data_IF_287521048407
#
_entry.id   IF_287521048407
#
_cell.length_a   1.000
_cell.length_b   1.000
_cell.length_c   1.000
_cell.angle_alpha   90.00
_cell.angle_beta   90.00
_cell.angle_gamma   90.00
#
_symmetry.space_group_name_H-M   'P 1'
#
loop_
_entity.id
_entity.type
_entity.pdbx_description
1 polymer ?
#
# COMPACT_ATOMS: atom_id res chain seq x y z
N UNK A 1 12.43 34.40 -53.42
CA UNK A 1 11.53 33.48 -52.70
C UNK A 1 12.45 32.65 -51.42
N UNK A 2 12.59 33.11 -50.99
CA UNK A 2 13.30 32.62 -49.57
C UNK A 2 12.57 31.90 -48.89
N UNK A 3 12.68 30.51 -48.12
CA UNK A 3 11.20 29.97 -47.54
C UNK A 3 12.43 29.78 -46.28
N UNK A 4 11.85 30.34 -45.02
CA UNK A 4 12.29 29.96 -43.87
C UNK A 4 11.99 29.07 -43.15
N UNK A 5 12.64 27.75 -43.47
CA UNK A 5 12.00 26.99 -42.22
C UNK A 5 12.73 26.97 -40.68
N UNK A 6 11.54 27.11 -39.89
CA UNK A 6 11.10 27.19 -38.05
C UNK A 6 11.88 25.86 -38.08
N UNK A 7 13.38 25.82 -37.06
CA UNK A 7 13.38 24.52 -36.76
C UNK A 7 12.44 24.15 -35.20
N UNK A 8 11.50 23.18 -35.19
CA UNK A 8 10.59 23.05 -34.76
C UNK A 8 11.64 21.71 -33.74
N UNK A 9 11.72 23.35 -32.19
CA UNK A 9 12.21 22.12 -31.29
C UNK A 9 11.80 21.07 -30.64
N UNK A 10 12.55 20.26 -31.09
CA UNK A 10 12.58 19.11 -30.18
C UNK A 10 11.96 19.27 -28.59
N UNK A 11 11.41 19.05 -27.98
CA UNK A 11 11.59 18.80 -26.24
C UNK A 11 11.91 17.32 -26.38
N UNK A 12 12.85 17.29 -26.07
CA UNK A 12 13.85 16.19 -24.91
C UNK A 12 12.68 15.08 -24.64
N UNK A 13 12.46 13.70 -24.82
CA UNK A 13 11.19 13.35 -24.48
C UNK A 13 11.92 12.38 -23.26
N UNK A 14 12.62 13.12 -22.08
CA UNK A 14 12.89 11.93 -21.59
C UNK A 14 11.98 11.87 -20.02
N UNK A 15 11.52 10.79 -19.98
CA UNK A 15 10.51 10.47 -18.91
C UNK A 15 11.62 10.50 -17.67
N UNK A 16 11.00 12.12 -16.78
CA UNK A 16 11.99 11.74 -15.21
C UNK A 16 11.11 10.95 -14.50
N UNK A 17 12.18 9.94 -14.35
CA UNK A 17 11.52 8.74 -13.17
C UNK A 17 11.27 9.12 -12.04
N UNK A 18 10.40 9.74 -11.39
CA UNK A 18 10.17 9.58 -10.11
C UNK A 18 10.74 9.19 -9.06
N UNK A 19 11.67 9.90 -8.13
CA UNK A 19 12.45 9.49 -7.11
C UNK A 19 11.72 9.17 -5.66
N UNK A 20 11.30 8.24 -5.06
CA UNK A 20 10.75 8.38 -4.09
C UNK A 20 12.37 8.33 -3.15
N UNK A 21 11.68 9.45 -1.80
CA UNK A 21 12.90 9.48 -1.06
C UNK A 21 13.50 8.24 -0.33
N UNK A 22 14.75 8.10 0.49
CA UNK A 22 15.26 7.44 0.63
C UNK A 22 14.18 6.64 2.18
N UNK A 23 13.73 5.43 2.21
CA UNK A 23 12.97 4.93 3.11
C UNK A 23 13.18 3.52 3.53
N UNK A 24 13.40 3.38 4.74
CA UNK A 24 13.38 2.38 5.75
C UNK A 24 12.40 1.85 6.15
N UNK A 25 11.84 0.90 5.65
CA UNK A 25 10.69 0.03 5.74
C UNK A 25 10.44 -0.22 7.20
N UNK A 26 9.74 -0.17 8.19
CA UNK A 26 9.65 0.06 9.00
C UNK A 26 7.84 -0.63 9.91
N UNK A 27 7.94 -1.78 9.09
CA UNK A 27 6.43 -2.92 8.77
C UNK A 27 6.55 -3.22 10.66
N UNK A 28 4.68 -2.63 11.12
CA UNK A 28 4.23 -3.12 12.56
C UNK A 28 3.33 -3.50 12.17
N UNK A 29 2.59 -4.78 12.62
CA UNK A 29 1.46 -5.44 13.40
C UNK A 29 0.64 -5.07 14.86
N UNK A 30 -0.57 -4.55 14.50
CA UNK A 30 -1.17 -4.65 15.53
C UNK A 30 -2.91 -4.67 15.55
N UNK A 31 -3.41 -5.11 16.92
CA UNK A 31 -5.36 -4.71 16.18
C UNK A 31 -5.03 -3.53 16.60
N UNK A 32 -6.75 -3.31 16.15
CA UNK A 32 -7.22 -1.86 16.28
C UNK A 32 -8.76 -2.08 16.27
N UNK A 33 -9.86 -0.90 15.95
CA UNK A 33 -10.97 -1.24 16.22
C UNK A 33 -11.33 -0.30 14.74
N UNK A 34 -12.11 -0.37 13.97
CA UNK A 34 -12.60 0.64 13.00
C UNK A 34 -14.14 -0.05 12.98
N UNK A 35 -14.63 1.64 12.62
CA UNK A 35 -16.04 1.30 13.07
C UNK A 35 -16.74 0.03 14.05
N UNK A 36 -16.36 -0.11 15.37
CA UNK A 36 -16.88 -0.67 16.28
C UNK A 36 -16.39 -2.30 15.81
N UNK A 37 -15.68 -2.62 14.97
CA UNK A 37 -15.08 -3.74 14.46
C UNK A 37 -13.49 -4.09 14.40
N UNK A 38 -13.48 -5.25 15.37
CA UNK A 38 -11.86 -5.67 15.56
C UNK A 38 -11.42 -5.47 13.85
N UNK A 39 -10.12 -5.35 14.04
CA UNK A 39 -9.55 -4.81 12.68
C UNK A 39 -7.87 -5.34 12.93
N UNK A 40 -7.54 -6.06 12.56
CA UNK A 40 -5.67 -6.09 12.67
C UNK A 40 -5.22 -5.22 10.69
N UNK A 41 -4.01 -4.60 11.88
CA UNK A 41 -3.61 -3.32 11.08
C UNK A 41 -2.05 -4.32 11.21
N UNK A 42 -1.42 -3.80 9.68
CA UNK A 42 -0.13 -4.23 9.34
C UNK A 42 0.44 -2.75 8.61
N UNK A 43 0.88 -1.83 9.28
CA UNK A 43 1.64 -0.53 8.74
C UNK A 43 3.37 -0.72 8.38
N UNK A 44 3.39 0.20 7.19
CA UNK A 44 5.20 0.88 7.59
C UNK A 44 5.04 1.98 7.66
N UNK A 45 5.27 2.11 8.58
CA UNK A 45 5.59 3.36 9.53
C UNK A 45 7.17 4.33 9.53
N UNK A 46 7.81 3.84 8.25
CA UNK A 46 8.72 4.66 8.07
C UNK A 46 8.24 5.49 7.17
N UNK A 47 7.16 5.60 6.84
CA UNK A 47 6.42 6.53 5.75
C UNK A 47 6.20 7.68 6.57
N UNK A 48 5.62 7.65 7.92
CA UNK A 48 5.33 8.80 8.27
C UNK A 48 5.97 10.14 8.47
N UNK A 49 7.52 10.43 8.11
CA UNK A 49 8.24 11.21 8.11
C UNK A 49 8.21 11.75 7.22
N UNK A 50 7.81 11.23 5.93
CA UNK A 50 7.99 11.44 4.55
C UNK A 50 6.80 11.63 4.10
N UNK A 51 5.42 11.53 4.78
CA UNK A 51 3.84 11.32 3.90
C UNK A 51 3.54 12.60 4.57
N UNK A 52 2.97 13.51 3.62
CA UNK A 52 2.44 12.84 2.53
C UNK A 52 3.08 13.08 1.55
N UNK A 53 3.59 12.29 0.37
CA UNK A 53 4.71 12.52 -0.78
C UNK A 53 3.80 13.09 -1.61
N UNK A 54 4.15 14.45 -2.20
CA UNK A 54 3.48 15.64 -3.22
C UNK A 54 2.99 14.67 -4.22
N UNK A 55 3.85 13.45 -4.53
CA UNK A 55 4.14 13.06 -5.87
C UNK A 55 2.84 12.07 -5.70
N UNK A 56 2.35 11.14 -4.86
CA UNK A 56 1.70 9.85 -4.61
C UNK A 56 0.16 10.34 -3.69
N UNK A 57 -0.84 10.74 -4.87
CA UNK A 57 -1.54 11.55 -4.61
C UNK A 57 -2.91 10.82 -4.50
N UNK A 58 -2.72 9.47 -5.20
CA UNK A 58 -3.92 8.61 -5.67
C UNK A 58 -3.61 7.32 -5.01
N UNK A 59 -4.84 7.43 -3.80
CA UNK A 59 -5.11 5.99 -3.23
C UNK A 59 -5.92 5.13 -4.05
N UNK A 60 -5.52 3.84 -3.54
CA UNK A 60 -5.98 3.26 -3.97
C UNK A 60 -6.07 1.76 -3.01
N UNK A 61 -7.16 0.97 -3.07
CA UNK A 61 -7.38 -0.33 -2.23
C UNK A 61 -7.49 -1.34 -3.25
N UNK A 62 -6.64 -2.31 -3.09
CA UNK A 62 -6.61 -3.63 -3.44
C UNK A 62 -7.16 -4.28 -2.00
N UNK A 63 -8.53 -5.65 -2.55
CA UNK A 63 -9.66 -6.26 -1.32
C UNK A 63 -9.03 -7.33 -1.81
N UNK A 64 -8.39 -7.91 -0.83
CA UNK A 64 -8.25 -9.95 -1.36
C UNK A 64 -9.23 -10.70 -0.10
N UNK A 65 -10.67 -11.23 -0.45
CA UNK A 65 -11.36 -11.98 -0.16
C UNK A 65 -10.58 -13.19 0.53
N UNK A 66 -11.18 -13.38 1.47
CA UNK A 66 -10.30 -15.45 1.91
C UNK A 66 -11.34 -15.71 2.65
N UNK A 67 -11.21 -17.11 3.01
CA UNK A 67 -12.07 -17.87 3.38
C UNK A 67 -11.33 -18.27 4.97
N UNK A 68 -11.87 -18.82 6.06
CA UNK A 68 -11.23 -19.26 7.39
C UNK A 68 -10.92 -18.28 7.99
N UNK A 69 -12.05 -17.72 8.69
CA UNK A 69 -11.86 -16.70 9.25
C UNK A 69 -12.35 -17.12 10.98
N UNK A 70 -11.87 -15.97 11.94
CA UNK A 70 -12.19 -16.29 13.72
C UNK A 70 -13.93 -15.58 13.30
N UNK A 71 -14.43 -15.93 14.65
CA UNK A 71 -15.68 -15.18 14.69
C UNK A 71 -15.84 -13.54 14.88
N UNK A 72 -14.27 -12.80 15.34
CA UNK A 72 -14.24 -11.62 14.65
C UNK A 72 -13.92 -11.06 12.82
N UNK A 73 -14.17 -12.15 12.39
CA UNK A 73 -13.68 -11.55 10.96
C UNK A 73 -12.22 -11.64 10.51
N UNK A 74 -11.02 -12.59 11.50
CA UNK A 74 -10.23 -11.88 11.31
C UNK A 74 -9.37 -13.38 10.74
N UNK A 75 -8.31 -13.23 9.55
CA UNK A 75 -8.15 -14.28 8.81
C UNK A 75 -7.15 -15.60 10.52
N UNK A 76 -7.81 -16.97 10.27
CA UNK A 76 -7.13 -17.89 10.36
C UNK A 76 -5.74 -18.41 10.09
N UNK A 77 -5.02 -18.50 10.61
CA UNK A 77 -3.31 -19.22 10.55
C UNK A 77 -3.20 -19.77 9.10
N UNK A 78 -3.78 -20.60 8.82
CA UNK A 78 -3.47 -21.18 7.14
C UNK A 78 -3.76 -20.42 6.16
N UNK A 79 -5.19 -19.25 6.68
CA UNK A 79 -5.56 -18.73 5.61
C UNK A 79 -4.50 -17.36 5.72
N UNK A 80 -3.69 -16.68 6.69
CA UNK A 80 -3.28 -15.89 6.53
C UNK A 80 -1.43 -16.10 5.85
N UNK A 81 -1.18 -17.70 5.56
CA UNK A 81 0.10 -18.25 5.11
C UNK A 81 -0.76 -18.00 3.27
N UNK A 82 -2.13 -18.49 2.93
CA UNK A 82 -2.58 -18.48 1.47
C UNK A 82 -2.39 -16.84 1.24
N UNK A 83 -3.06 -16.00 1.66
CA UNK A 83 -2.90 -14.95 1.19
C UNK A 83 -1.08 -14.38 1.50
N UNK A 84 -0.46 -14.26 1.96
CA UNK A 84 1.14 -13.87 2.50
C UNK A 84 1.88 -13.91 1.00
N UNK A 85 0.92 -15.48 0.35
CA UNK A 85 1.75 -16.23 -0.63
C UNK A 85 1.13 -15.05 -1.87
N UNK A 86 -0.12 -15.13 -2.10
CA UNK A 86 -0.64 -14.17 -2.47
C UNK A 86 -0.18 -12.63 -2.89
N UNK A 87 0.03 -11.97 -1.70
CA UNK A 87 0.23 -10.59 -1.22
C UNK A 87 1.72 -10.54 -2.13
N UNK A 88 2.93 -11.55 -1.69
CA UNK A 88 4.12 -12.20 -2.67
C UNK A 88 4.26 -11.96 -4.17
N UNK A 89 3.47 -12.79 -5.06
CA UNK A 89 2.73 -12.39 -6.31
C UNK A 89 2.32 -11.51 -6.64
N UNK A 90 1.20 -10.43 -6.02
CA UNK A 90 1.00 -9.05 -6.21
C UNK A 90 2.57 -8.61 -5.78
N UNK A 91 3.24 -8.11 -5.03
CA UNK A 91 4.26 -7.69 -5.12
C UNK A 91 5.64 -7.80 -6.43
N UNK A 92 5.48 -9.03 -6.74
CA UNK A 92 6.10 -9.28 -7.60
C UNK A 92 5.77 -8.84 -9.31
N UNK A 93 4.25 -9.11 -9.48
CA UNK A 93 3.60 -8.25 -10.67
C UNK A 93 3.52 -6.48 -10.24
N UNK A 94 3.49 -6.08 -9.74
CA UNK A 94 4.09 -4.70 -9.00
C UNK A 94 5.60 -4.62 -9.30
N UNK A 95 6.52 -5.03 -9.20
CA UNK A 95 7.62 -5.03 -9.70
C UNK A 95 8.22 -4.87 -11.11
N UNK A 96 7.32 -5.93 -11.48
CA UNK A 96 7.66 -5.85 -13.18
C UNK A 96 6.89 -5.11 -13.57
N UNK A 97 6.16 -4.73 -13.45
CA UNK A 97 5.71 -3.22 -14.07
C UNK A 97 6.20 -2.14 -14.13
N UNK A 98 7.00 -1.98 -13.05
CA UNK A 98 7.57 -0.70 -12.91
C UNK A 98 6.54 0.45 -12.82
N UNK A 99 5.65 0.52 -12.08
CA UNK A 99 4.62 1.20 -11.41
C UNK A 99 5.19 1.91 -10.15
N UNK A 100 4.82 3.05 -10.45
CA UNK A 100 5.37 4.32 -9.62
C UNK A 100 4.02 4.38 -8.14
N UNK A 101 4.27 3.32 -7.53
CA UNK A 101 3.43 3.06 -6.40
C UNK A 101 4.28 2.64 -5.16
N UNK A 102 3.55 2.92 -3.76
CA UNK A 102 3.75 2.60 -2.50
C UNK A 102 2.90 1.82 -1.94
N UNK A 103 2.92 0.63 -1.43
CA UNK A 103 2.19 -0.41 -0.37
C UNK A 103 2.24 0.02 0.87
N UNK A 104 1.68 0.66 1.94
CA UNK A 104 1.97 1.58 2.69
C UNK A 104 1.45 1.04 4.19
N UNK A 105 0.07 0.23 3.62
CA UNK A 105 -0.17 -0.69 4.66
C UNK A 105 -1.59 -1.52 4.41
N UNK A 106 -1.66 -2.91 4.99
CA UNK A 106 -2.64 -3.86 4.83
C UNK A 106 -3.73 -3.77 6.25
N UNK A 107 -5.32 -4.00 5.68
CA UNK A 107 -5.77 -4.44 7.58
C UNK A 107 -7.00 -5.38 6.60
N UNK A 108 -6.51 -6.01 7.57
CA UNK A 108 -7.64 -7.20 7.85
C UNK A 108 -8.87 -7.31 8.80
N UNK A 109 -10.34 -7.34 8.28
CA UNK A 109 -11.35 -7.19 8.85
C UNK A 109 -12.81 -8.09 7.68
N UNK A 110 -13.58 -8.31 8.31
CA UNK A 110 -14.75 -9.23 7.86
C UNK A 110 -14.39 -9.93 6.80
N UNK A 111 -13.64 -10.99 6.70
CA UNK A 111 -13.08 -11.82 5.77
C UNK A 111 -12.47 -11.28 4.71
N UNK A 112 -11.92 -9.91 4.36
CA UNK A 112 -11.15 -9.02 3.96
C UNK A 112 -9.53 -8.67 4.03
N UNK A 113 -8.72 -8.57 3.59
CA UNK A 113 -7.96 -8.23 3.60
C UNK A 113 -7.43 -7.18 2.79
N UNK A 114 -7.79 -5.86 2.64
CA UNK A 114 -7.37 -4.66 2.46
C UNK A 114 -5.89 -4.00 2.18
N UNK A 115 -5.48 -3.75 0.56
CA UNK A 115 -4.03 -3.18 0.50
C UNK A 115 -4.28 -1.76 -0.13
N UNK A 116 -3.62 -1.12 0.96
CA UNK A 116 -3.20 0.43 0.84
C UNK A 116 -2.36 1.07 -0.45
N UNK A 117 -1.92 1.30 -1.43
CA UNK A 117 -1.39 1.90 -2.28
C UNK A 117 -1.53 3.57 -2.46
N UNK A 118 -0.24 4.18 -2.42
CA UNK A 118 -0.66 5.73 -3.26
C UNK A 118 -0.04 5.28 -4.50
N UNK A 119 -0.52 5.95 -5.37
CA UNK A 119 0.45 6.14 -6.48
C UNK A 119 0.53 7.13 -7.42
N UNK A 120 1.33 7.57 -8.27
CA UNK A 120 2.07 8.86 -8.40
C UNK A 120 0.62 9.58 -9.76
N UNK A 121 0.05 8.82 -10.50
CA UNK A 121 -0.92 8.84 -11.11
C UNK A 121 -2.24 8.09 -11.48
N UNK A 122 -2.84 8.49 -11.49
CA UNK A 122 -4.59 7.63 -11.87
C UNK A 122 -3.88 6.65 -13.11
N UNK A 123 -3.17 7.07 -14.18
CA UNK A 123 -3.24 6.08 -14.99
C UNK A 123 -2.44 4.84 -14.81
N UNK A 124 -1.46 4.88 -13.34
CA UNK A 124 -0.73 3.84 -12.92
C UNK A 124 -1.42 2.75 -12.22
N UNK A 125 -2.93 3.35 -11.95
CA UNK A 125 -3.82 2.79 -11.11
C UNK A 125 -4.46 1.90 -12.10
N UNK A 126 -5.16 2.58 -13.28
CA UNK A 126 -5.57 1.28 -14.17
C UNK A 126 -4.36 0.51 -15.02
N UNK A 127 -3.53 0.50 -15.12
CA UNK A 127 -2.54 -0.41 -15.48
C UNK A 127 -2.08 -1.68 -14.46
N UNK A 128 -2.14 -0.93 -12.81
CA UNK A 128 -1.87 -2.16 -12.24
C UNK A 128 -3.21 -2.52 -12.12
N UNK A 129 -4.55 -2.79 -12.37
CA UNK A 129 -5.33 -2.83 -12.73
C UNK A 129 -5.88 -4.35 -13.70
N UNK A 130 -5.46 -3.71 -14.63
CA UNK A 130 -5.06 -4.44 -16.02
C UNK A 130 -4.28 -5.75 -15.62
N UNK A 131 -2.73 -5.62 -15.16
CA UNK A 131 -2.30 -6.48 -14.50
C UNK A 131 -2.68 -7.37 -13.57
N UNK A 132 -2.87 -6.74 -12.70
CA UNK A 132 -3.93 -7.54 -11.43
C UNK A 132 -5.49 -8.88 -12.00
N UNK A 133 -5.62 -8.24 -13.14
CA UNK A 133 -7.07 -8.54 -14.00
C UNK A 133 -6.51 -9.70 -14.20
N UNK A 134 -5.20 -9.94 -15.35
CA UNK A 134 -4.68 -10.45 -16.19
C UNK A 134 -4.21 -11.74 -15.49
N UNK A 135 -3.51 -11.44 -14.42
CA UNK A 135 -2.90 -12.37 -13.14
C UNK A 135 -3.60 -13.70 -12.74
N UNK A 136 -4.84 -12.48 -11.88
CA UNK A 136 -5.84 -12.95 -10.88
C UNK A 136 -7.00 -13.28 -11.46
N UNK A 137 -7.62 -12.91 -12.33
CA UNK A 137 -9.20 -12.35 -12.68
C UNK A 137 -10.27 -12.09 -11.27
N UNK A 138 -10.99 -12.82 -10.97
CA UNK A 138 -12.04 -12.37 -10.14
C UNK A 138 -11.52 -13.00 -8.91
N UNK A 139 -10.45 -13.37 -8.16
CA UNK A 139 -9.88 -14.01 -7.01
C UNK A 139 -10.01 -12.51 -6.51
N UNK A 140 -9.60 -11.17 -6.88
CA UNK A 140 -9.38 -10.05 -6.27
C UNK A 140 -10.45 -9.03 -6.54
N UNK A 141 -10.99 -7.91 -5.47
CA UNK A 141 -11.59 -7.11 -5.64
C UNK A 141 -11.02 -5.84 -5.53
N UNK A 142 -11.51 -4.59 -6.39
CA UNK A 142 -10.89 -3.40 -5.94
C UNK A 142 -11.58 -1.91 -6.35
N UNK A 143 -11.07 -1.05 -5.46
CA UNK A 143 -11.51 0.20 -6.09
C UNK A 143 -11.79 0.21 -7.58
N UNK A 144 -12.91 0.81 -8.47
CA UNK A 144 -12.56 0.98 -9.58
C UNK A 144 -12.09 2.09 -10.08
N UNK A 145 -12.08 3.21 -9.51
CA UNK A 145 -11.69 4.47 -9.09
C UNK A 145 -10.40 5.22 -8.11
N UNK A 146 -9.33 5.33 -8.56
CA UNK A 146 -8.27 6.00 -7.86
C UNK A 146 -9.21 6.99 -7.01
N UNK A 147 -8.91 7.33 -5.84
CA UNK A 147 -9.35 8.42 -4.85
C UNK A 147 -8.12 9.42 -4.69
N UNK A 148 -8.34 10.56 -5.41
CA UNK A 148 -7.61 11.72 -4.35
C UNK A 148 -7.57 12.01 -3.48
N UNK A 149 -6.63 11.85 -2.57
CA UNK A 149 -5.72 11.88 -1.04
C UNK A 149 -4.51 12.18 -1.22
N UNK A 150 -4.00 13.95 -0.96
CA UNK A 150 -3.22 14.60 -1.38
C UNK A 150 -2.63 14.75 0.07
N UNK A 151 -3.11 14.56 1.48
CA UNK A 151 -2.90 14.57 3.05
C UNK A 151 -2.22 13.42 3.23
N UNK A 152 -2.71 12.11 2.22
CA UNK A 152 -2.33 10.40 2.93
C UNK A 152 -3.29 10.59 3.99
N UNK A 153 -4.64 11.45 4.31
CA UNK A 153 -5.48 11.28 4.95
C UNK A 153 -5.90 9.86 5.67
N UNK A 154 -5.85 8.70 4.82
CA UNK A 154 -6.34 7.18 4.86
C UNK A 154 -5.22 6.82 5.77
N UNK A 155 -4.42 7.13 4.86
CA UNK A 155 -2.79 6.63 5.91
C UNK A 155 -2.76 6.70 7.44
N UNK A 156 -3.16 8.32 7.48
CA UNK A 156 -2.71 8.51 9.31
C UNK A 156 -4.05 8.73 10.11
N UNK A 157 -5.42 8.32 9.00
CA UNK A 157 -6.33 8.28 9.94
C UNK A 157 -7.38 6.84 10.26
N UNK A 158 -6.95 5.99 9.24
CA UNK A 158 -7.19 4.43 8.96
C UNK A 158 -6.07 3.28 9.71
N UNK A 159 -4.73 3.84 8.97
CA UNK A 159 -4.20 2.92 9.40
C UNK A 159 -3.04 3.02 10.60
N UNK A 160 -2.60 4.69 10.62
CA UNK A 160 -1.39 5.10 11.38
C UNK A 160 -2.05 4.50 12.91
N UNK A 161 -0.89 3.99 13.91
CA UNK A 161 -1.75 3.83 15.16
C UNK A 161 -1.76 5.16 15.51
N UNK A 162 -2.74 4.84 17.15
CA UNK A 162 -3.56 5.85 17.64
C UNK A 162 -1.80 6.17 18.60
N UNK A 163 -1.79 7.01 19.65
CA UNK A 163 -0.36 7.39 20.54
C UNK A 163 -0.15 6.38 21.14
N UNK A 164 -1.85 5.23 21.98
CA UNK A 164 -1.84 4.02 22.56
C UNK A 164 -1.23 3.29 21.85
N UNK A 165 -1.62 2.95 20.83
CA UNK A 165 -0.68 1.65 19.85
C UNK A 165 0.39 2.02 19.65
N UNK A 166 0.53 3.45 19.20
CA UNK A 166 2.09 3.26 19.26
C UNK A 166 3.11 3.08 20.71
N UNK A 167 2.75 3.34 21.43
CA UNK A 167 4.03 3.08 23.23
C UNK A 167 3.90 1.63 22.94
N UNK A 168 2.66 0.69 22.67
CA UNK A 168 2.44 -0.52 22.89
C UNK A 168 3.55 -1.27 22.19
N UNK A 169 3.81 -0.67 20.55
CA UNK A 169 4.38 -1.37 19.52
C UNK A 169 6.25 -0.68 20.22
N UNK A 170 6.09 0.33 20.74
CA UNK A 170 7.51 0.47 21.37
C UNK A 170 7.75 -0.61 22.35
N UNK A 171 7.18 -0.47 22.79
CA UNK A 171 6.89 -1.32 24.35
C UNK A 171 7.24 -3.03 24.15
N UNK A 172 6.66 -3.41 23.03
CA UNK A 172 6.89 -4.96 22.37
C UNK A 172 8.13 -4.92 21.31
N UNK A 173 8.91 -3.84 20.86
CA UNK A 173 10.15 -4.29 20.42
C UNK A 173 11.43 -3.91 21.46
N UNK A 174 10.88 -2.97 22.86
CA UNK A 174 11.79 -3.35 23.95
C UNK A 174 12.16 -4.85 24.59
N UNK A 175 11.05 -4.97 24.78
CA UNK A 175 10.97 -7.06 25.50
C UNK A 175 11.91 -7.53 24.53
N UNK A 176 11.60 -7.22 22.85
CA UNK A 176 11.89 -8.37 21.78
C UNK A 176 13.98 -8.23 21.74
N UNK A 177 14.03 -7.09 21.77
CA UNK A 177 15.21 -6.45 21.70
C UNK A 177 16.04 -7.02 23.16
N UNK A 178 15.35 -6.87 24.58
CA UNK A 178 15.79 -7.76 25.65
C UNK A 178 16.27 -8.97 25.32
N UNK A 179 15.05 -9.78 24.91
CA UNK A 179 15.37 -11.20 24.73
C UNK A 179 16.46 -11.83 23.53
N UNK A 180 16.71 -11.02 22.52
CA UNK A 180 17.79 -11.22 21.89
C UNK A 180 18.59 -10.77 21.90
N UNK A 181 18.99 -10.26 23.27
CA UNK A 181 20.43 -9.85 23.50
C UNK A 181 20.93 -10.71 24.60
N UNK A 182 19.74 -11.69 25.26
CA UNK A 182 20.82 -12.77 26.68
C UNK A 182 20.54 -14.18 25.81
#
# INVERSE_FOLDING_TARGET
MNKNLKPVLFKSLFKKKITLPAHQENWQQFPSCIHGQQAQITVDLGWAPHAPLANFQEVFYLIIPFDGETPEGLPLAETMQVIKALEQQIASHFKKAELEAVHVASISMRGERLQMYYFHKSQQVQRFVQVLVKAFGIRLTYQTDGRRDKKWEDYFTLAYPSPVQLQLIQDRKKQKDTIDNL
#
